data_IF_368381219863
#
_entry.id   IF_368381219863
#
_cell.length_a   1.000
_cell.length_b   1.000
_cell.length_c   1.000
_cell.angle_alpha   90.00
_cell.angle_beta   90.00
_cell.angle_gamma   90.00
#
_symmetry.space_group_name_H-M   'P 1'
#
loop_
_entity.id
_entity.type
_entity.pdbx_description
1 polymer ?
#
# COMPACT_ATOMS: atom_id res chain seq x y z
N UNK A 1 8.34 -4.23 26.63
CA UNK A 1 8.74 -3.46 25.21
C UNK A 1 7.43 -4.18 24.18
N UNK A 2 6.20 -3.20 23.70
CA UNK A 2 5.24 -3.78 22.68
C UNK A 2 6.06 -4.62 21.97
N UNK A 3 5.66 -5.78 21.65
CA UNK A 3 6.21 -7.03 20.14
C UNK A 3 5.51 -6.57 19.16
N UNK A 4 6.07 -5.59 18.15
CA UNK A 4 5.62 -4.97 16.63
C UNK A 4 5.41 -6.29 16.17
N UNK A 5 4.36 -6.35 15.51
CA UNK A 5 4.44 -7.19 14.30
C UNK A 5 5.42 -7.61 13.23
N UNK A 6 5.89 -6.06 13.21
CA UNK A 6 6.67 -6.22 11.71
C UNK A 6 8.27 -6.57 12.61
N UNK A 7 8.39 -7.29 13.74
CA UNK A 7 9.43 -7.79 13.99
C UNK A 7 10.08 -9.08 12.89
N UNK A 8 11.71 -9.26 12.67
CA UNK A 8 11.85 -9.88 11.89
C UNK A 8 11.16 -10.52 10.79
N UNK A 9 10.39 -9.52 9.87
CA UNK A 9 10.00 -9.22 8.52
C UNK A 9 10.24 -8.48 7.78
N UNK A 10 10.29 -9.04 6.53
CA UNK A 10 11.36 -8.97 5.07
C UNK A 10 10.02 -8.04 4.51
N UNK A 11 10.39 -6.63 3.94
CA UNK A 11 9.91 -5.70 3.70
C UNK A 11 11.01 -5.04 1.96
N UNK A 12 10.25 -4.91 1.35
CA UNK A 12 10.59 -4.01 -0.02
C UNK A 12 9.83 -2.73 -0.43
N UNK A 13 10.59 -1.51 -0.23
CA UNK A 13 9.57 -0.88 -0.67
C UNK A 13 10.50 -0.30 -2.48
N UNK A 14 9.33 0.28 -3.31
CA UNK A 14 10.04 1.14 -4.35
C UNK A 14 8.94 1.73 -4.90
N UNK A 15 10.75 3.05 -4.81
CA UNK A 15 10.05 4.66 -4.89
C UNK A 15 10.92 5.02 -5.57
N UNK A 16 10.90 6.22 -6.71
CA UNK A 16 11.83 7.01 -6.95
C UNK A 16 12.73 8.17 -7.07
N UNK A 17 11.87 8.42 -5.51
CA UNK A 17 12.48 9.55 -4.46
C UNK A 17 13.44 9.06 -3.23
N UNK A 18 14.28 8.82 -3.54
CA UNK A 18 15.49 8.28 -2.52
C UNK A 18 15.43 8.67 -1.22
N UNK A 19 15.06 10.29 -0.97
CA UNK A 19 14.27 10.51 0.36
C UNK A 19 13.22 10.23 0.96
N UNK A 20 12.39 9.31 0.78
CA UNK A 20 10.92 9.03 0.58
C UNK A 20 11.56 7.71 1.38
N UNK A 21 12.44 6.54 0.60
CA UNK A 21 13.01 5.86 1.07
C UNK A 21 13.45 5.44 2.31
N UNK A 22 14.51 6.70 2.34
CA UNK A 22 15.21 7.40 3.57
C UNK A 22 14.51 7.16 4.62
N UNK A 23 13.26 8.28 4.55
CA UNK A 23 12.85 8.49 5.70
C UNK A 23 11.49 7.17 6.22
N UNK A 24 11.08 6.12 5.23
CA UNK A 24 10.76 5.15 5.54
C UNK A 24 11.70 3.94 6.55
N UNK A 25 12.84 4.53 5.93
CA UNK A 25 13.74 3.97 6.52
C UNK A 25 14.05 4.13 7.92
N UNK A 26 13.94 5.31 8.14
CA UNK A 26 13.90 5.81 10.01
C UNK A 26 12.56 5.96 10.81
N UNK A 27 11.52 5.37 10.45
CA UNK A 27 9.97 5.00 10.59
C UNK A 27 9.96 3.65 11.52
N UNK A 28 10.81 3.10 10.19
CA UNK A 28 11.00 1.36 10.45
C UNK A 28 12.12 1.39 11.55
N UNK A 29 13.22 2.39 11.78
CA UNK A 29 14.19 1.54 12.71
C UNK A 29 13.70 1.46 13.97
N UNK A 30 14.89 0.65 14.39
CA UNK A 30 14.46 0.45 16.24
C UNK A 30 13.90 -1.13 15.83
N UNK A 31 12.75 -1.46 14.86
CA UNK A 31 11.78 -2.66 14.93
C UNK A 31 13.20 -3.78 14.39
N UNK A 32 12.88 -4.70 15.71
CA UNK A 32 14.11 -5.65 15.79
C UNK A 32 14.31 -6.57 14.58
N UNK A 33 15.16 -6.90 13.63
CA UNK A 33 15.15 -8.22 12.72
C UNK A 33 14.27 -7.49 11.38
N UNK A 34 14.62 -6.10 11.32
CA UNK A 34 13.48 -6.05 10.57
C UNK A 34 14.36 -5.87 9.57
N UNK A 35 14.03 -6.20 8.15
CA UNK A 35 14.80 -5.80 7.32
C UNK A 35 13.64 -4.97 6.06
N UNK A 36 14.50 -4.03 5.35
CA UNK A 36 13.97 -3.23 4.04
C UNK A 36 14.95 -3.36 3.30
N UNK A 37 14.29 -3.57 2.05
CA UNK A 37 15.20 -4.25 0.94
C UNK A 37 14.60 -2.78 0.09
N UNK A 38 15.14 -1.90 -0.64
CA UNK A 38 14.89 -0.51 -1.40
C UNK A 38 15.30 -0.65 -3.10
N UNK A 39 14.71 -0.13 -3.69
CA UNK A 39 14.77 0.11 -5.36
C UNK A 39 14.25 1.45 -5.47
N UNK A 40 15.29 2.41 -6.49
CA UNK A 40 14.29 3.54 -7.05
C UNK A 40 13.91 3.12 -8.08
N UNK A 41 14.20 1.91 -9.30
CA UNK A 41 13.71 1.60 -10.48
C UNK A 41 12.74 0.63 -10.80
N UNK A 42 11.60 0.62 -11.77
CA UNK A 42 10.89 -1.07 -11.91
C UNK A 42 11.95 -2.02 -11.71
N UNK A 43 12.94 -1.63 -12.98
CA UNK A 43 13.46 -2.87 -13.04
C UNK A 43 14.30 -3.77 -11.95
N UNK A 44 14.99 -2.52 -10.60
CA UNK A 44 15.40 -3.03 -9.57
C UNK A 44 14.37 -3.78 -8.98
N UNK A 45 13.24 -3.10 -8.83
CA UNK A 45 11.98 -3.39 -8.13
C UNK A 45 11.52 -4.89 -8.50
N UNK A 46 11.30 -5.23 -9.77
CA UNK A 46 10.55 -6.32 -10.50
C UNK A 46 11.38 -7.28 -9.84
N UNK A 47 13.11 -7.39 -10.58
CA UNK A 47 13.86 -8.40 -10.11
C UNK A 47 14.24 -8.52 -8.68
N UNK A 48 14.13 -7.55 -7.79
CA UNK A 48 13.62 -7.88 -6.34
C UNK A 48 12.38 -8.84 -6.24
N UNK A 49 11.71 -8.52 -6.21
CA UNK A 49 10.47 -9.27 -6.45
C UNK A 49 10.21 -10.67 -6.48
N UNK A 50 10.90 -10.87 -7.63
CA UNK A 50 11.33 -12.13 -8.37
C UNK A 50 12.18 -13.15 -7.50
N UNK A 51 12.99 -12.78 -6.66
CA UNK A 51 14.60 -13.15 -6.24
C UNK A 51 14.49 -12.95 -4.90
N UNK A 52 13.46 -12.91 -4.11
CA UNK A 52 13.18 -12.87 -2.95
C UNK A 52 11.67 -12.83 -2.45
N UNK A 53 11.30 -13.36 -1.36
CA UNK A 53 9.85 -13.82 -0.44
C UNK A 53 10.28 -12.21 0.58
N UNK A 54 8.72 -11.76 0.35
CA UNK A 54 8.62 -10.40 1.17
C UNK A 54 7.03 -10.89 2.29
N UNK A 55 7.25 -10.51 3.27
CA UNK A 55 6.43 -10.43 4.34
C UNK A 55 5.22 -9.13 3.43
N UNK A 56 5.47 -8.06 3.20
CA UNK A 56 5.06 -6.95 2.66
C UNK A 56 5.40 -6.01 1.75
N UNK A 57 5.13 -5.39 0.62
CA UNK A 57 5.58 -4.58 -0.62
C UNK A 57 5.16 -3.26 -0.64
N UNK A 58 5.71 -2.55 -0.32
CA UNK A 58 5.60 -0.92 -0.29
C UNK A 58 5.82 -0.39 -2.00
N UNK A 59 5.02 0.52 -2.84
CA UNK A 59 5.54 0.97 -3.82
C UNK A 59 4.35 2.37 -4.29
N UNK A 60 5.52 3.12 -4.98
CA UNK A 60 4.94 4.32 -5.18
C UNK A 60 4.47 4.56 -6.60
N UNK A 61 3.56 5.02 -7.34
CA UNK A 61 2.86 4.84 -8.33
C UNK A 61 3.48 5.53 -9.12
N UNK A 62 3.93 6.07 -9.71
CA UNK A 62 4.39 7.08 -10.32
C UNK A 62 6.28 7.16 -10.21
N UNK A 63 6.59 7.65 -11.19
CA UNK A 63 8.68 7.07 -11.67
C UNK A 63 8.91 5.53 -11.84
N UNK A 64 8.49 4.70 -10.55
CA UNK A 64 8.44 3.63 -10.62
C UNK A 64 7.67 2.55 -11.96
N UNK A 65 6.42 3.14 -12.19
CA UNK A 65 5.56 1.98 -13.22
C UNK A 65 4.87 1.52 -11.91
N UNK A 66 4.08 2.02 -10.67
CA UNK A 66 3.89 1.22 -9.70
C UNK A 66 2.71 0.57 -9.75
N UNK A 67 1.90 0.40 -11.09
CA UNK A 67 1.01 -0.62 -10.96
C UNK A 67 1.11 -1.46 -11.42
N UNK A 68 2.44 -1.43 -12.44
CA UNK A 68 2.79 -2.83 -13.03
C UNK A 68 3.64 -4.04 -11.99
N UNK A 69 4.35 -3.08 -10.84
CA UNK A 69 4.87 -3.69 -9.88
C UNK A 69 4.08 -4.29 -9.21
N UNK A 70 2.63 -3.55 -8.71
CA UNK A 70 1.61 -4.09 -8.11
C UNK A 70 0.67 -5.35 -8.60
N UNK A 71 0.84 -5.03 -9.85
CA UNK A 71 0.14 -6.40 -10.59
C UNK A 71 1.57 -7.57 -10.22
N UNK A 72 2.51 -7.40 -10.54
CA UNK A 72 3.24 -9.04 -10.57
C UNK A 72 3.25 -8.79 -8.89
N UNK A 73 3.40 -8.03 -8.02
CA UNK A 73 3.38 -8.43 -6.11
C UNK A 73 2.30 -9.10 -6.01
N UNK A 74 1.39 -8.81 -6.57
CA UNK A 74 -0.46 -9.66 -6.10
C UNK A 74 -0.21 -10.70 -6.53
N UNK A 75 -0.20 -11.08 -8.12
CA UNK A 75 0.05 -11.82 -8.58
C UNK A 75 1.54 -13.17 -8.18
N UNK A 76 2.28 -12.66 -7.70
CA UNK A 76 2.80 -13.49 -6.65
C UNK A 76 3.06 -13.94 -5.32
N UNK A 77 1.55 -13.18 -4.69
CA UNK A 77 0.79 -13.52 -3.29
C UNK A 77 1.61 -12.45 -2.33
N UNK A 78 2.05 -11.37 -2.64
CA UNK A 78 2.59 -10.61 -1.28
C UNK A 78 1.72 -9.59 -1.31
N UNK A 79 1.54 -9.39 -0.42
CA UNK A 79 0.63 -7.91 0.24
C UNK A 79 1.44 -6.75 -0.32
N UNK A 80 0.71 -5.71 -1.15
CA UNK A 80 1.38 -4.74 -1.72
C UNK A 80 0.30 -3.57 -0.99
N UNK A 81 1.28 -2.50 -0.46
CA UNK A 81 0.58 -1.12 -0.26
C UNK A 81 0.94 0.04 -1.01
N UNK A 82 0.12 0.52 -1.61
CA UNK A 82 0.53 1.74 -2.77
C UNK A 82 1.31 3.14 -1.51
N UNK A 83 1.98 3.71 -2.03
CA UNK A 83 2.39 4.84 -0.91
C UNK A 83 2.65 5.84 -2.20
N UNK A 84 1.80 7.34 -2.33
CA UNK A 84 2.04 8.20 -3.20
C UNK A 84 1.87 9.51 -2.46
N UNK A 85 2.20 10.41 -3.22
CA UNK A 85 1.93 11.96 -2.85
C UNK A 85 1.21 12.38 -4.27
N UNK A 86 1.98 11.99 -5.23
CA UNK A 86 1.70 13.00 -7.17
C UNK A 86 0.29 12.22 -7.56
N UNK A 87 0.26 10.86 -7.28
CA UNK A 87 -1.21 9.99 -7.79
C UNK A 87 -2.07 10.30 -7.24
N UNK A 88 -2.57 11.19 -6.34
CA UNK A 88 -3.69 10.68 -5.43
C UNK A 88 -4.97 11.28 -6.14
N UNK A 89 -5.69 10.43 -6.39
CA UNK A 89 -6.87 10.60 -7.10
C UNK A 89 -7.96 9.68 -7.02
N UNK A 90 -9.27 9.66 -6.74
CA UNK A 90 -10.69 8.91 -6.90
C UNK A 90 -9.85 7.54 -7.87
N UNK A 91 -9.81 7.96 -8.70
CA UNK A 91 -9.57 6.75 -9.75
C UNK A 91 -8.12 6.01 -9.56
N UNK A 92 -7.11 6.72 -9.05
CA UNK A 92 -5.86 5.28 -8.72
C UNK A 92 -6.37 4.83 -7.40
N UNK A 93 -7.07 4.93 -6.47
CA UNK A 93 -7.35 4.77 -5.24
C UNK A 93 -8.44 3.75 -5.54
N UNK A 94 -9.15 3.94 -6.39
CA UNK A 94 -10.10 2.67 -6.86
C UNK A 94 -9.46 1.60 -7.92
N UNK A 95 -8.45 2.35 -8.96
CA UNK A 95 -7.82 0.84 -9.42
C UNK A 95 -7.01 0.52 -8.40
N UNK A 96 -6.18 1.08 -7.50
CA UNK A 96 -5.21 0.06 -6.70
C UNK A 96 -6.11 -1.26 -6.02
N UNK A 97 -7.42 -0.65 -5.38
CA UNK A 97 -8.23 -1.45 -4.60
C UNK A 97 -8.89 -2.93 -6.19
N UNK A 98 -8.84 -2.20 -7.11
CA UNK A 98 -9.96 -3.30 -8.13
C UNK A 98 -8.49 -4.27 -8.15
N UNK A 99 -6.84 -3.80 -8.31
CA UNK A 99 -5.68 -4.54 -8.63
C UNK A 99 -5.41 -5.39 -7.62
N UNK A 100 -5.96 -5.37 -6.17
CA UNK A 100 -5.80 -6.00 -5.05
C UNK A 100 -4.95 -5.54 -4.22
N UNK A 101 -4.86 -4.26 -4.69
CA UNK A 101 -4.12 -3.90 -3.32
C UNK A 101 -4.52 -3.50 -1.71
N UNK A 102 -3.56 -4.20 -0.82
CA UNK A 102 -4.07 -3.78 0.34
C UNK A 102 -4.58 -2.88 1.65
N UNK A 103 -3.50 -1.51 1.00
CA UNK A 103 -3.68 -0.08 1.49
C UNK A 103 -3.02 0.72 0.12
N UNK A 104 -3.79 1.95 0.47
CA UNK A 104 -3.25 2.89 -0.71
C UNK A 104 -3.10 4.62 0.80
N UNK A 105 -2.10 4.71 1.00
CA UNK A 105 -1.38 5.39 2.17
C UNK A 105 -0.70 6.81 1.29
N UNK A 106 -1.43 8.24 1.78
CA UNK A 106 -0.82 9.12 1.15
C UNK A 106 0.34 9.64 1.79
N UNK A 107 1.60 10.15 0.76
CA UNK A 107 3.03 10.06 1.59
C UNK A 107 2.41 11.23 2.50
N UNK A 108 1.70 12.01 2.65
CA UNK A 108 1.65 13.22 4.23
C UNK A 108 1.23 11.98 5.37
N UNK A 109 1.11 10.97 5.29
CA UNK A 109 0.67 10.13 6.27
C UNK A 109 1.60 9.22 6.84
N UNK A 110 3.39 9.73 5.98
CA UNK A 110 4.08 8.37 6.44
C UNK A 110 4.57 8.14 8.35
N UNK A 111 4.16 9.56 8.73
CA UNK A 111 4.93 9.36 9.80
C UNK A 111 3.79 8.78 11.20
N UNK A 112 2.78 7.83 10.14
CA UNK A 112 1.85 6.57 11.06
C UNK A 112 2.37 5.31 10.23
N UNK A 113 3.16 5.34 9.43
CA UNK A 113 3.43 4.04 8.44
C UNK A 113 3.31 2.88 9.14
N UNK A 114 3.95 2.30 10.45
CA UNK A 114 4.07 1.42 11.19
C UNK A 114 2.66 1.08 11.58
N UNK A 115 1.66 1.86 11.70
CA UNK A 115 0.46 0.96 12.35
C UNK A 115 0.10 0.84 11.06
N UNK A 116 -0.06 1.59 9.61
CA UNK A 116 -0.87 0.72 8.36
C UNK A 116 -0.39 0.05 8.02
N UNK A 117 1.13 -0.43 8.21
CA UNK A 117 1.91 -2.29 7.82
C UNK A 117 1.37 -2.81 8.76
N UNK A 118 1.27 -2.64 9.77
CA UNK A 118 0.76 -3.75 11.14
C UNK A 118 -0.36 -3.93 10.75
N UNK A 119 -1.33 -2.84 10.33
CA UNK A 119 -2.71 -3.34 10.08
C UNK A 119 -3.10 -3.98 8.83
N UNK A 120 -1.97 -4.24 7.91
CA UNK A 120 -2.03 -5.10 6.78
C UNK A 120 -1.67 -6.32 7.00
N UNK A 121 -0.52 -6.32 8.17
CA UNK A 121 -0.29 -8.04 8.39
C UNK A 121 -1.35 -8.28 9.22
N UNK A 122 -1.88 -7.79 10.33
CA UNK A 122 -2.26 -7.89 10.97
C UNK A 122 -3.92 -8.82 10.66
N UNK A 123 -4.46 -8.16 10.06
CA UNK A 123 -6.30 -7.84 9.58
C UNK A 123 -6.53 -8.57 8.47
N UNK A 124 -7.70 -9.24 7.77
CA UNK A 124 -8.18 -9.58 6.61
C UNK A 124 -8.25 -8.59 5.43
N UNK A 125 -7.84 -8.68 4.59
CA UNK A 125 -8.31 -7.71 3.28
C UNK A 125 -9.13 -6.50 3.72
N UNK A 126 -10.42 -7.30 3.56
CA UNK A 126 -11.53 -5.89 3.48
C UNK A 126 -11.67 -5.58 4.99
N UNK A 127 -11.11 -5.77 6.06
CA UNK A 127 -10.86 -5.14 7.23
C UNK A 127 -10.00 -3.84 7.02
N UNK A 128 -8.62 -4.17 6.38
CA UNK A 128 -8.00 -3.09 6.33
C UNK A 128 -8.17 -1.90 5.63
N UNK A 129 -8.90 -2.40 4.66
CA UNK A 129 -10.14 -0.92 3.92
C UNK A 129 -10.66 -0.32 4.84
N UNK A 130 -11.34 -0.54 5.18
CA UNK A 130 -12.26 -0.39 6.41
C UNK A 130 -11.53 0.80 7.72
N UNK A 131 -10.61 0.25 7.97
CA UNK A 131 -9.63 0.67 9.16
C UNK A 131 -8.70 1.72 8.36
N UNK A 132 -8.64 1.97 7.24
CA UNK A 132 -8.06 2.89 6.54
C UNK A 132 -8.90 3.91 6.53
N UNK A 133 -10.24 3.85 5.95
CA UNK A 133 -10.86 4.83 5.59
C UNK A 133 -11.78 4.84 7.27
N UNK A 134 -11.47 4.78 8.09
CA UNK A 134 -11.82 5.09 9.49
C UNK A 134 -10.45 6.21 9.79
N UNK A 135 -9.14 6.04 9.43
CA UNK A 135 -8.33 7.24 9.48
C UNK A 135 -8.22 8.08 8.58
N UNK A 136 -8.72 7.87 7.39
CA UNK A 136 -8.24 8.54 6.47
C UNK A 136 -9.57 9.51 5.47
N UNK A 137 -10.31 8.72 5.38
CA UNK A 137 -11.76 9.00 5.09
C UNK A 137 -11.73 10.63 4.96
N UNK A 138 -11.79 11.18 6.39
CA UNK A 138 -11.94 12.79 6.40
C UNK A 138 -10.47 13.15 5.21
N UNK A 139 -9.99 12.83 5.20
CA UNK A 139 -8.56 13.33 4.42
C UNK A 139 -9.10 13.19 3.35
N UNK A 140 -9.17 11.46 3.01
CA UNK A 140 -9.56 11.97 0.92
C UNK A 140 -11.15 12.46 1.00
N UNK A 141 -11.78 12.64 1.88
CA UNK A 141 -13.25 13.65 1.28
C UNK A 141 -12.70 15.36 0.79
N UNK A 142 -11.73 15.81 2.04
CA UNK A 142 -11.18 17.23 1.83
C UNK A 142 -10.18 17.12 0.35
N UNK A 143 -9.43 16.49 0.26
CA UNK A 143 -8.68 16.34 -1.11
C UNK A 143 -9.86 16.21 -2.27
N UNK A 144 -10.42 15.08 -1.89
CA UNK A 144 -11.18 14.75 -3.74
C UNK A 144 -12.50 15.37 -3.50
N UNK A 145 -12.61 16.08 -2.59
CA UNK A 145 -14.20 17.12 -2.40
C UNK A 145 -15.58 16.10 -2.11
N UNK A 146 -16.66 16.68 -1.53
CA UNK A 146 -17.73 15.97 -0.96
C UNK A 146 -18.70 15.20 -1.67
N UNK A 147 -18.57 14.89 -3.33
CA UNK A 147 -18.71 13.67 -4.18
C UNK A 147 -17.95 12.95 -5.27
N UNK A 148 -16.81 12.96 -4.46
CA UNK A 148 -16.10 11.86 -5.19
C UNK A 148 -16.77 10.70 -5.26
N UNK A 149 -17.16 10.33 -4.42
CA UNK A 149 -17.60 8.46 -4.33
C UNK A 149 -18.93 8.14 -5.23
N UNK A 150 -19.35 9.38 -5.73
CA UNK A 150 -20.78 9.46 -6.64
C UNK A 150 -21.01 8.24 -7.96
N UNK A 151 -19.57 8.25 -8.70
CA UNK A 151 -19.49 7.34 -9.25
C UNK A 151 -19.79 6.13 -9.37
N UNK A 152 -19.35 5.71 -8.40
CA UNK A 152 -19.25 4.02 -8.02
C UNK A 152 -19.87 3.83 -6.64
N UNK A 153 -20.90 4.77 -6.58
CA UNK A 153 -21.06 4.43 -4.93
C UNK A 153 -21.51 2.94 -4.19
N UNK A 154 -21.91 2.12 -4.84
CA UNK A 154 -21.63 0.90 -4.62
C UNK A 154 -20.50 0.31 -4.34
N UNK A 155 -19.82 0.63 -5.25
CA UNK A 155 -18.18 -0.29 -4.94
C UNK A 155 -18.19 0.31 -3.87
N UNK A 156 -17.85 1.90 -3.61
CA UNK A 156 -17.90 2.59 -2.33
C UNK A 156 -18.44 2.35 -0.77
N UNK A 157 -19.72 2.19 -0.63
CA UNK A 157 -20.13 1.39 0.39
C UNK A 157 -19.59 0.64 0.62
N UNK A 158 -19.49 -0.89 -0.29
CA UNK A 158 -18.85 -2.08 0.06
C UNK A 158 -16.96 -2.29 0.46
N UNK A 159 -16.40 -1.00 -0.35
CA UNK A 159 -15.22 -1.20 0.56
C UNK A 159 -14.69 -0.11 1.77
N UNK A 160 -15.62 1.05 2.05
CA UNK A 160 -16.08 1.84 3.62
C UNK A 160 -16.87 0.51 4.31
N UNK A 161 -17.42 -0.12 4.27
CA UNK A 161 -17.88 -1.20 4.94
C UNK A 161 -17.45 -2.42 5.46
N UNK A 162 -16.19 -2.69 4.30
CA UNK A 162 -15.44 -3.91 4.69
C UNK A 162 -16.07 -5.27 4.00
N UNK A 163 -16.72 -4.80 2.81
CA UNK A 163 -17.20 -5.95 2.36
C UNK A 163 -16.92 -6.40 1.08
N UNK A 164 -16.13 -4.98 0.66
CA UNK A 164 -15.55 -5.30 -0.63
C UNK A 164 -14.40 -6.87 -0.81
N UNK A 165 -14.67 -7.49 -2.13
CA UNK A 165 -13.56 -8.98 -1.87
C UNK A 165 -13.09 -8.58 -3.43
N UNK A 166 -11.56 -7.93 -4.15
CA UNK A 166 -11.04 -8.18 -5.13
C UNK A 166 -11.61 -9.45 -5.57
N UNK A 167 -11.93 -9.49 -6.80
CA UNK A 167 -12.03 -10.50 -8.07
C UNK A 167 -10.87 -11.26 -7.85
N UNK A 168 -10.73 -13.07 -8.77
CA UNK A 168 -9.69 -13.35 -9.19
C UNK A 168 -8.61 -12.10 -10.09
N UNK A 169 -6.94 -12.40 -9.47
CA UNK A 169 -6.41 -11.53 -10.77
C UNK A 169 -5.65 -12.45 -12.42
N UNK A 170 -6.88 -12.65 -12.63
CA UNK A 170 -6.55 -13.05 -14.17
C UNK A 170 -5.50 -12.52 -14.93
N UNK A 171 -4.04 -12.93 -14.69
CA UNK A 171 -2.63 -12.49 -15.50
C UNK A 171 -3.77 -13.05 -16.90
N UNK A 172 -3.57 -11.78 -17.66
CA UNK A 172 -3.42 -12.23 -18.91
C UNK A 172 -2.09 -12.17 -19.93
#
# INVERSE_FOLDING_TARGET
MRHSILEEKRLLAVDDEPDVLETLEEQLEGIKGLVLDKATDYETGYHLLRSWSYDLVILDIMGVRGFDLLSAAVALGFPAVMLTAHMLSPSALAKSIEMGARAFIPKEHMGDIVAFLEDVLSLDHHMVWKRLFERLGGFFNEKFGPDWMKGKKTFWEEVVSGRYKPGPVILK
#
